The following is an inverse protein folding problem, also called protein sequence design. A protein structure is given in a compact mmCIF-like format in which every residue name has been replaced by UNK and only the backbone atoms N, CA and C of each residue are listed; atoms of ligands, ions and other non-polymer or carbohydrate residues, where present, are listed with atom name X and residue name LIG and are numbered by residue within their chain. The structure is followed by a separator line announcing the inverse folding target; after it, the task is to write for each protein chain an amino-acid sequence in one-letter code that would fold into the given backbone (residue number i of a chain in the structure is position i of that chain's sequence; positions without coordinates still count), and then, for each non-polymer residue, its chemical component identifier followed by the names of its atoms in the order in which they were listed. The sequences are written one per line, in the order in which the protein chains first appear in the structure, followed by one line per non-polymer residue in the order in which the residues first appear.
data_IF_230300358721
#
_entry.id   IF_230300358721
#
_cell.length_a   1.000
_cell.length_b   1.000
_cell.length_c   1.000
_cell.angle_alpha   90.00
_cell.angle_beta   90.00
_cell.angle_gamma   90.00
#
_symmetry.space_group_name_H-M   'P 1'
#
loop_
_entity.id
_entity.type
_entity.pdbx_description
1 polymer ?
#
# COMPACT_ATOMS: atom_id res chain seq x y z
N UNK A 1 45.49 -17.83 -55.78
CA UNK A 1 45.60 -18.11 -54.31
C UNK A 1 44.36 -16.59 -53.65
N UNK A 2 43.18 -17.11 -53.29
CA UNK A 2 41.95 -16.95 -52.66
C UNK A 2 41.53 -16.92 -51.46
N UNK A 3 41.71 -16.17 -50.56
CA UNK A 3 42.19 -15.73 -49.08
C UNK A 3 40.32 -15.90 -48.90
N UNK A 4 39.63 -16.39 -48.19
CA UNK A 4 38.42 -16.44 -47.56
C UNK A 4 38.48 -16.37 -46.35
N UNK A 5 38.20 -15.18 -45.77
CA UNK A 5 37.80 -14.42 -44.63
C UNK A 5 36.31 -15.11 -43.74
N UNK A 6 36.79 -15.50 -43.05
CA UNK A 6 35.48 -16.45 -42.10
C UNK A 6 35.20 -15.39 -41.31
N UNK A 7 34.02 -14.74 -41.46
CA UNK A 7 33.43 -13.66 -40.10
C UNK A 7 32.51 -14.18 -39.34
N UNK A 8 33.27 -14.34 -38.14
CA UNK A 8 32.68 -14.87 -36.62
C UNK A 8 31.46 -14.01 -36.30
N UNK A 9 30.27 -14.06 -36.38
CA UNK A 9 28.93 -13.50 -36.58
C UNK A 9 29.08 -13.53 -34.58
N UNK A 10 29.69 -13.23 -33.48
CA UNK A 10 29.17 -13.29 -32.29
C UNK A 10 27.70 -12.97 -32.41
N UNK A 11 27.30 -13.74 -31.84
CA UNK A 11 25.47 -13.55 -31.58
C UNK A 11 25.49 -13.29 -30.36
N UNK A 12 25.41 -12.18 -29.58
CA UNK A 12 25.32 -11.71 -27.95
C UNK A 12 23.81 -12.02 -28.08
N UNK A 13 23.27 -13.10 -27.07
CA UNK A 13 22.06 -13.55 -26.57
C UNK A 13 21.79 -12.80 -25.37
N UNK A 14 21.20 -11.62 -25.58
CA UNK A 14 20.58 -10.84 -24.40
C UNK A 14 19.65 -11.26 -24.23
N UNK A 15 20.22 -12.34 -22.78
CA UNK A 15 19.46 -13.10 -21.97
C UNK A 15 18.40 -11.66 -21.28
N UNK A 16 16.57 -11.73 -21.55
CA UNK A 16 15.68 -10.59 -20.87
C UNK A 16 15.76 -11.12 -19.27
N UNK A 17 16.86 -10.23 -18.82
CA UNK A 17 17.05 -10.24 -17.53
C UNK A 17 15.26 -9.93 -16.68
N UNK A 18 15.26 -11.12 -16.21
CA UNK A 18 14.06 -11.10 -15.62
C UNK A 18 13.91 -10.49 -14.36
N UNK A 19 13.29 -9.20 -14.18
CA UNK A 19 13.89 -8.13 -12.60
C UNK A 19 13.37 -9.29 -12.13
N UNK A 20 14.19 -9.55 -10.70
CA UNK A 20 13.61 -10.64 -9.96
C UNK A 20 13.00 -10.09 -8.67
N UNK A 21 11.35 -9.99 -8.95
CA UNK A 21 10.73 -9.22 -7.79
C UNK A 21 11.28 -9.41 -6.55
N UNK A 22 11.77 -8.52 -5.99
CA UNK A 22 11.57 -8.37 -4.41
C UNK A 22 11.03 -8.82 -3.33
N UNK A 23 10.86 -10.13 -2.59
CA UNK A 23 10.55 -10.84 -2.13
C UNK A 23 9.67 -10.07 -0.95
N UNK A 24 7.95 -10.36 -0.84
CA UNK A 24 7.37 -9.13 0.29
C UNK A 24 7.60 -8.84 1.02
N UNK A 25 8.37 -9.70 2.01
CA UNK A 25 8.43 -9.71 3.43
C UNK A 25 9.86 -8.25 3.61
N UNK A 26 11.09 -8.55 2.23
CA UNK A 26 12.00 -7.86 2.19
C UNK A 26 11.62 -6.25 1.29
N UNK A 27 10.60 -6.14 1.15
CA UNK A 27 10.04 -5.35 0.36
C UNK A 27 9.34 -4.23 1.61
N UNK A 28 8.37 -5.09 2.74
CA UNK A 28 7.44 -4.23 3.78
C UNK A 28 9.12 -3.83 4.52
N UNK A 29 9.80 -4.64 4.55
CA UNK A 29 11.25 -4.60 5.89
C UNK A 29 12.10 -2.93 4.95
N UNK A 30 12.34 -3.17 3.82
CA UNK A 30 13.17 -2.18 2.97
C UNK A 30 12.51 -0.51 3.48
N UNK A 31 11.00 -0.79 2.89
CA UNK A 31 10.23 0.61 2.77
C UNK A 31 10.09 0.94 4.32
N UNK A 32 9.80 0.25 5.10
CA UNK A 32 9.59 0.65 6.68
C UNK A 32 10.58 1.29 6.91
N UNK A 33 11.83 0.46 6.96
CA UNK A 33 13.12 0.93 7.83
C UNK A 33 13.81 2.38 7.08
N UNK A 34 13.46 2.63 5.76
CA UNK A 34 13.95 3.75 4.75
C UNK A 34 12.52 4.88 5.56
N UNK A 35 11.33 4.35 5.26
CA UNK A 35 10.37 5.86 5.75
C UNK A 35 10.86 6.23 7.22
N UNK A 36 10.65 5.30 8.52
CA UNK A 36 11.32 5.67 9.11
C UNK A 36 12.19 6.64 9.49
N UNK A 37 13.65 6.38 8.51
CA UNK A 37 14.74 7.16 8.63
C UNK A 37 14.46 8.72 8.14
N UNK A 38 13.83 8.57 7.25
CA UNK A 38 13.06 9.79 6.73
C UNK A 38 12.37 10.67 7.31
N UNK A 39 11.73 10.09 8.00
CA UNK A 39 10.56 10.83 8.80
C UNK A 39 11.13 11.18 9.98
N UNK A 40 11.64 10.34 10.98
CA UNK A 40 12.96 11.19 11.94
C UNK A 40 13.77 11.79 11.97
N UNK A 41 13.82 12.52 10.42
CA UNK A 41 14.80 13.89 10.36
C UNK A 41 13.82 14.73 10.14
N UNK A 42 12.31 14.51 9.50
CA UNK A 42 11.69 15.61 9.37
C UNK A 42 10.71 15.70 10.49
N UNK A 43 11.06 15.61 11.67
CA UNK A 43 10.36 15.99 12.76
C UNK A 43 9.76 17.42 12.74
N UNK A 44 8.46 17.06 13.51
CA UNK A 44 7.54 18.13 13.45
C UNK A 44 6.91 19.45 11.80
N UNK A 45 7.54 18.60 10.53
CA UNK A 45 7.36 19.40 9.55
C UNK A 45 6.06 17.69 9.03
N UNK A 46 5.14 17.88 9.21
CA UNK A 46 3.85 17.26 8.94
C UNK A 46 3.82 17.16 7.40
N UNK A 47 3.95 18.43 6.28
CA UNK A 47 3.74 18.51 5.35
C UNK A 47 5.00 17.67 4.37
N UNK A 48 5.91 17.88 4.71
CA UNK A 48 7.13 16.68 4.15
C UNK A 48 6.98 15.07 5.00
N UNK A 49 6.63 15.13 5.90
CA UNK A 49 5.91 13.77 6.12
C UNK A 49 5.03 13.11 5.35
N UNK A 50 3.94 14.06 4.97
CA UNK A 50 3.01 13.36 4.08
C UNK A 50 3.71 13.19 2.60
N UNK A 51 4.64 13.98 2.24
CA UNK A 51 5.23 13.91 0.93
C UNK A 51 6.65 12.87 0.75
N UNK A 52 6.73 12.11 2.09
CA UNK A 52 7.69 11.24 2.20
C UNK A 52 6.86 9.66 1.92
N UNK A 53 5.35 9.88 2.69
CA UNK A 53 4.66 8.72 2.43
C UNK A 53 4.03 8.31 1.34
N UNK A 54 3.72 9.41 0.32
CA UNK A 54 3.30 10.09 -1.25
C UNK A 54 4.37 9.13 -2.26
N UNK A 55 5.19 9.47 -1.81
CA UNK A 55 7.04 9.09 -2.34
C UNK A 55 7.09 7.45 -2.16
N UNK A 56 7.33 7.17 -0.76
CA UNK A 56 7.84 5.80 -0.52
C UNK A 56 7.29 4.84 -0.21
N UNK A 57 5.82 5.19 0.17
CA UNK A 57 4.69 4.58 0.72
C UNK A 57 3.91 4.06 -0.25
N UNK A 58 2.93 5.40 -0.92
CA UNK A 58 1.91 4.73 -1.74
C UNK A 58 1.98 4.07 -3.09
N UNK A 59 3.33 3.66 -3.51
CA UNK A 59 3.30 3.23 -4.81
C UNK A 59 3.22 1.69 -4.13
N UNK A 60 3.66 1.48 -2.85
CA UNK A 60 3.79 -0.30 -2.85
C UNK A 60 2.14 -0.82 -2.31
N UNK A 61 1.22 0.36 -2.89
CA UNK A 61 -0.46 -0.19 -2.68
C UNK A 61 -1.26 -0.01 -3.47
N UNK A 62 -2.23 -0.88 -3.11
CA UNK A 62 -2.93 -1.17 -4.36
C UNK A 62 -4.56 -0.62 -3.58
N UNK A 63 -4.76 0.63 -4.12
CA UNK A 63 -5.53 1.25 -3.45
C UNK A 63 -7.16 1.10 -4.37
N UNK A 64 -6.79 0.33 -5.65
CA UNK A 64 -7.78 -0.52 -6.17
C UNK A 64 -8.98 -1.39 -5.72
N UNK A 65 -8.17 -2.57 -4.64
CA UNK A 65 -8.15 -3.58 -4.47
C UNK A 65 -8.85 -3.12 -2.81
N UNK A 66 -7.99 -2.12 -2.30
CA UNK A 66 -8.60 -1.46 -1.14
C UNK A 66 -9.74 -1.29 -1.17
N UNK A 67 -10.18 -0.23 -2.32
CA UNK A 67 -11.21 0.34 -2.10
C UNK A 67 -12.57 -1.13 -2.66
N UNK A 68 -12.37 -2.06 -3.47
CA UNK A 68 -12.87 -2.66 -4.06
C UNK A 68 -13.69 -3.59 -2.93
N UNK A 69 -11.80 -4.16 -1.94
CA UNK A 69 -12.46 -4.31 -0.46
C UNK A 69 -13.28 -4.04 0.65
N UNK A 70 -13.40 -2.24 0.86
CA UNK A 70 -14.59 -1.60 1.66
C UNK A 70 -16.06 -1.27 1.15
N UNK A 71 -15.68 -1.53 -0.56
CA UNK A 71 -17.15 -1.54 -0.89
C UNK A 71 -18.00 -2.85 -1.00
N UNK A 72 -17.05 -3.96 -1.19
CA UNK A 72 -17.95 -5.09 -0.85
C UNK A 72 -18.87 -5.62 -2.28
N UNK A 73 -20.02 -6.34 -1.83
CA UNK A 73 -20.64 -6.74 -3.64
C UNK A 73 -20.82 -4.89 -4.14
N UNK A 74 -20.91 -3.81 -3.17
CA UNK A 74 -21.28 -2.72 -3.70
C UNK A 74 -20.23 -1.83 -5.39
N UNK A 75 -19.01 -2.80 -5.01
CA UNK A 75 -18.42 -2.80 -6.16
C UNK A 75 -18.51 -2.90 -7.51
N UNK A 76 -18.82 -4.06 -7.51
CA UNK A 76 -19.93 -4.80 -9.01
C UNK A 76 -20.96 -3.53 -9.80
N UNK A 77 -21.89 -3.36 -8.81
CA UNK A 77 -22.56 -1.88 -8.99
C UNK A 77 -22.00 -0.72 -9.57
N UNK A 78 -20.22 -0.05 -9.16
CA UNK A 78 -20.10 0.90 -9.74
C UNK A 78 -19.51 0.68 -11.06
N UNK A 79 -19.83 2.05 -11.84
CA UNK A 79 -18.99 2.25 -13.41
C UNK A 79 -17.69 2.57 -13.30
N UNK A 80 -17.09 2.65 -13.95
CA UNK A 80 -15.78 3.02 -14.57
C UNK A 80 -15.29 3.85 -13.74
N UNK A 81 -16.01 5.20 -14.13
CA UNK A 81 -15.69 6.60 -13.70
C UNK A 81 -15.70 6.56 -11.99
N UNK A 82 -17.14 6.17 -11.61
CA UNK A 82 -17.42 5.71 -10.15
C UNK A 82 -16.41 5.26 -9.27
N UNK A 83 -15.70 4.08 -9.96
CA UNK A 83 -14.67 2.90 -9.41
C UNK A 83 -13.08 4.17 -9.30
N UNK A 84 -12.95 4.90 -10.62
CA UNK A 84 -12.05 5.62 -10.35
C UNK A 84 -11.88 7.05 -8.90
N UNK A 85 -12.93 7.43 -8.92
CA UNK A 85 -13.29 8.49 -8.25
C UNK A 85 -13.20 8.14 -6.72
N UNK A 86 -13.94 6.91 -6.21
CA UNK A 86 -14.16 6.01 -5.42
C UNK A 86 -12.95 5.96 -5.02
N UNK A 87 -11.56 4.94 -5.79
CA UNK A 87 -10.02 4.36 -5.49
C UNK A 87 -9.57 5.88 -4.89
N UNK A 88 -9.38 7.42 -5.67
CA UNK A 88 -8.95 8.61 -5.35
C UNK A 88 -9.14 9.08 -3.66
N UNK A 89 -10.59 9.26 -3.85
CA UNK A 89 -10.94 9.41 -2.25
C UNK A 89 -10.30 8.69 -1.46
N UNK A 90 -11.31 7.37 -1.50
CA UNK A 90 -10.57 6.81 -0.67
C UNK A 90 -8.86 6.38 -0.35
N UNK A 91 -8.45 6.52 -1.10
CA UNK A 91 -6.47 6.94 -0.78
C UNK A 91 -6.56 8.32 -0.10
N UNK A 92 -7.29 9.44 -0.48
CA UNK A 92 -6.66 10.40 0.33
C UNK A 92 -7.21 10.17 1.19
N UNK A 93 -8.42 9.24 2.11
CA UNK A 93 -9.22 9.22 3.15
C UNK A 93 -8.07 8.63 4.12
N UNK A 94 -7.68 7.85 3.73
CA UNK A 94 -6.59 6.65 4.80
C UNK A 94 -5.06 7.36 4.60
N UNK A 95 -4.71 7.97 3.73
CA UNK A 95 -3.81 8.91 4.05
C UNK A 95 -3.62 9.69 4.61
N UNK A 96 -4.66 10.57 4.59
CA UNK A 96 -4.89 11.89 5.89
C UNK A 96 -5.42 11.42 7.68
N UNK A 97 -5.92 10.15 7.23
CA UNK A 97 -6.31 9.72 8.72
C UNK A 97 -5.25 8.92 9.27
N UNK A 98 -4.28 8.50 8.44
CA UNK A 98 -3.22 7.71 9.01
C UNK A 98 -1.96 8.29 8.85
N UNK A 99 -1.95 9.09 8.31
CA UNK A 99 -0.36 9.86 8.07
C UNK A 99 0.63 10.19 9.80
N UNK A 100 -0.38 10.44 10.52
CA UNK A 100 -0.15 10.95 11.69
C UNK A 100 -0.07 10.11 12.87
N UNK A 101 -0.31 9.00 12.26
CA UNK A 101 -0.20 7.83 13.07
C UNK A 101 1.09 6.96 12.84
N UNK A 102 1.24 6.78 11.18
CA UNK A 102 2.88 6.79 10.66
C UNK A 102 4.24 7.31 11.17
N UNK A 103 3.66 8.83 11.53
CA UNK A 103 4.86 9.65 11.89
C UNK A 103 5.79 9.58 13.37
N UNK A 104 4.16 9.02 14.02
CA UNK A 104 4.53 8.56 15.62
C UNK A 104 5.09 7.42 15.99
N UNK A 105 5.14 6.23 14.74
CA UNK A 105 5.51 5.66 14.64
C UNK A 105 7.54 5.44 14.32
N UNK A 106 7.89 6.42 14.40
CA UNK A 106 9.11 6.65 13.50
C UNK A 106 9.98 6.24 14.58
N UNK A 107 10.05 6.23 16.10
CA UNK A 107 10.93 5.90 16.68
C UNK A 107 10.64 4.73 17.59
N UNK A 108 9.83 3.45 17.05
CA UNK A 108 9.43 2.46 17.44
C UNK A 108 10.28 2.08 16.72
N UNK A 109 10.81 0.43 17.39
CA UNK A 109 11.72 -0.57 16.94
C UNK A 109 10.93 -1.49 15.76
N UNK A 110 11.21 -2.38 15.02
CA UNK A 110 10.43 -3.10 14.35
C UNK A 110 10.92 -4.82 14.16
N UNK A 111 10.07 -5.82 14.55
CA UNK A 111 10.58 -7.23 14.37
C UNK A 111 9.42 -7.36 13.37
N UNK A 112 10.86 -7.82 12.48
CA UNK A 112 10.28 -8.43 10.93
C UNK A 112 9.85 -9.92 11.18
N UNK A 113 8.92 -10.51 10.78
CA UNK A 113 8.68 -11.90 11.40
C UNK A 113 9.17 -12.55 9.60
N UNK A 114 9.72 -13.87 9.85
CA UNK A 114 9.85 -14.30 8.71
C UNK A 114 8.69 -14.80 7.74
N UNK A 115 8.63 -14.91 6.64
CA UNK A 115 7.43 -14.87 5.73
C UNK A 115 7.24 -16.63 5.41
N UNK A 116 5.73 -17.03 5.71
CA UNK A 116 5.95 -18.11 5.57
C UNK A 116 5.09 -18.40 4.18
N UNK A 117 5.64 -18.36 3.01
CA UNK A 117 4.81 -18.20 1.95
C UNK A 117 5.87 -19.20 0.77
N UNK A 118 5.24 -20.14 0.14
CA UNK A 118 5.58 -21.02 -1.21
C UNK A 118 5.74 -19.96 -2.68
N UNK A 119 7.03 -19.91 -3.11
CA UNK A 119 7.54 -19.45 -4.29
C UNK A 119 6.26 -19.09 -5.35
N UNK A 120 5.32 -20.02 -4.85
CA UNK A 120 4.08 -20.44 -6.29
C UNK A 120 3.04 -18.80 -5.68
N UNK A 121 2.95 -18.59 -4.52
CA UNK A 121 2.02 -17.89 -3.72
C UNK A 121 1.77 -16.95 -4.50
N UNK A 122 0.95 -16.20 -4.93
CA UNK A 122 0.61 -15.01 -5.13
C UNK A 122 -0.30 -13.89 -4.19
N UNK A 123 -0.28 -14.31 -3.07
CA UNK A 123 -1.24 -13.70 -2.09
C UNK A 123 -1.06 -14.45 -0.44
N UNK A 124 -0.47 -13.13 0.33
CA UNK A 124 0.62 -13.30 1.11
C UNK A 124 0.15 -12.16 2.07
N UNK A 125 0.08 -12.72 3.36
CA UNK A 125 0.25 -12.04 4.70
C UNK A 125 1.80 -11.51 5.48
N UNK A 126 2.59 -10.29 5.18
CA UNK A 126 3.91 -10.29 6.29
C UNK A 126 3.45 -9.63 7.49
N UNK A 127 4.16 -10.18 8.29
CA UNK A 127 3.61 -9.81 9.82
C UNK A 127 4.90 -8.99 10.30
N UNK A 128 4.66 -8.19 10.66
CA UNK A 128 5.69 -6.86 11.34
C UNK A 128 5.24 -6.84 12.47
N UNK A 129 5.91 -6.63 13.64
CA UNK A 129 5.89 -6.03 15.43
C UNK A 129 6.21 -4.66 15.50
N UNK A 130 5.81 -3.96 15.72
CA UNK A 130 5.73 -2.50 16.44
C UNK A 130 6.23 -2.73 17.96
N UNK A 131 7.73 -2.60 18.49
CA UNK A 131 7.71 -2.78 19.67
C UNK A 131 7.60 -1.35 20.32
N UNK A 132 6.75 -1.43 21.77
CA UNK A 132 6.33 -0.73 22.19
C UNK A 132 7.05 -0.36 23.96
N UNK A 133 8.52 0.92 24.08
CA UNK A 133 8.56 0.77 25.84
C UNK A 133 7.78 0.33 26.84
N UNK A 134 7.85 -0.50 27.25
CA UNK A 134 7.00 -0.71 28.68
C UNK A 134 5.25 -1.27 27.98
N UNK A 135 5.04 -1.50 26.77
CA UNK A 135 3.84 -1.95 26.34
C UNK A 135 3.68 -3.07 25.60
N UNK A 136 2.19 -3.38 25.56
CA UNK A 136 2.39 -4.49 24.73
C UNK A 136 3.05 -4.33 23.05
N UNK A 137 3.58 -5.61 22.02
CA UNK A 137 3.59 -5.06 21.21
C UNK A 137 2.41 -5.05 19.86
N UNK A 138 2.38 -3.82 18.93
CA UNK A 138 1.32 -3.80 18.05
C UNK A 138 1.76 -4.91 16.90
N UNK A 139 0.83 -5.90 16.58
CA UNK A 139 0.85 -6.59 15.26
C UNK A 139 0.84 -5.53 14.42
N UNK A 140 1.32 -5.61 13.41
CA UNK A 140 1.28 -5.36 11.39
C UNK A 140 1.09 -6.24 10.81
N UNK A 141 0.14 -6.82 9.84
CA UNK A 141 -0.31 -7.37 9.30
C UNK A 141 -1.15 -6.78 7.56
N UNK A 142 -0.03 -7.20 6.67
CA UNK A 142 0.00 -6.36 5.60
C UNK A 142 -0.12 -7.50 4.28
N UNK A 143 -1.71 -7.46 4.02
CA UNK A 143 -2.20 -8.69 3.22
C UNK A 143 -2.01 -7.85 1.75
N UNK A 144 -0.55 -8.85 1.19
CA UNK A 144 -0.19 -8.43 -0.28
C UNK A 144 -0.71 -9.20 -1.71
N UNK A 145 -0.71 -8.88 -2.83
CA UNK A 145 -0.93 -9.78 -4.02
C UNK A 145 0.48 -9.45 -4.69
N UNK A 146 0.52 -10.40 -5.44
CA UNK A 146 1.46 -10.25 -6.71
C UNK A 146 0.82 -9.57 -8.10
N UNK A 147 1.41 -8.59 -8.40
CA UNK A 147 0.81 -7.98 -9.47
C UNK A 147 1.20 -8.10 -10.98
N UNK A 148 1.71 -7.67 -11.91
CA UNK A 148 2.92 -7.18 -13.20
C UNK A 148 3.61 -6.29 -12.57
N UNK A 149 3.45 -4.70 -11.50
CA UNK A 149 4.14 -4.58 -11.28
C UNK A 149 5.05 -4.51 -9.76
N UNK A 150 5.44 -5.80 -9.52
CA UNK A 150 5.59 -6.55 -8.20
C UNK A 150 4.34 -6.51 -6.75
N UNK A 151 5.21 -7.08 -5.98
CA UNK A 151 4.16 -6.87 -4.89
C UNK A 151 3.29 -5.70 -4.13
N UNK A 152 1.64 -5.82 -4.32
CA UNK A 152 1.52 -4.83 -3.83
C UNK A 152 0.49 -4.78 -2.16
N UNK A 153 0.53 -3.63 -1.76
CA UNK A 153 -0.36 -4.48 -0.71
C UNK A 153 -1.67 -4.01 -0.89
N UNK A 154 -3.01 -4.49 -0.51
CA UNK A 154 -4.08 -4.57 -0.20
C UNK A 154 -4.80 -4.40 0.77
N UNK A 155 -4.74 -4.45 1.57
CA UNK A 155 -5.17 -4.20 3.11
C UNK A 155 -4.00 -4.08 4.43
N UNK A 156 -4.40 -3.37 5.12
CA UNK A 156 -3.55 -3.70 6.45
C UNK A 156 -4.00 -4.00 8.04
N UNK A 157 -3.84 -4.70 8.64
CA UNK A 157 -4.37 -5.11 9.91
C UNK A 157 -3.53 -4.50 11.14
N UNK A 158 -3.92 -3.73 11.69
CA UNK A 158 -3.32 -3.56 13.17
C UNK A 158 -4.05 -3.74 14.35
N UNK A 159 -3.48 -4.42 15.28
CA UNK A 159 -3.76 -5.61 15.84
C UNK A 159 -5.31 -6.58 15.81
N UNK A 160 -5.10 -7.09 14.80
CA UNK A 160 -6.25 -7.69 14.46
C UNK A 160 -7.27 -7.20 13.35
N UNK A 161 -7.41 -5.53 13.54
CA UNK A 161 -8.46 -4.81 12.81
C UNK A 161 -8.14 -4.43 11.13
N UNK A 162 -8.81 -4.67 10.43
CA UNK A 162 -8.41 -4.41 9.51
C UNK A 162 -8.68 -3.26 9.34
N UNK A 163 -7.51 -2.09 8.81
CA UNK A 163 -7.97 -0.51 8.12
C UNK A 163 -8.84 -0.63 7.00
N UNK A 164 -9.54 -1.40 6.53
CA UNK A 164 -10.11 -1.47 5.09
C UNK A 164 -11.64 -2.12 5.10
N UNK A 165 -11.19 -3.20 5.92
CA UNK A 165 -12.92 -3.72 5.99
C UNK A 165 -13.34 -2.82 7.22
N UNK A 166 -13.36 -1.87 7.86
CA UNK A 166 -13.93 -1.26 8.47
C UNK A 166 -14.60 -0.34 8.19
N UNK A 167 -14.18 0.43 7.03
CA UNK A 167 -15.15 1.15 6.06
C UNK A 167 -16.25 0.60 5.48
N UNK A 168 -16.38 -0.75 5.30
CA UNK A 168 -17.51 -1.62 4.94
C UNK A 168 -18.49 -1.23 5.20
N UNK A 169 -19.28 -1.39 6.84
CA UNK A 169 -20.94 -0.92 6.99
C UNK A 169 -21.26 -0.06 6.65
N UNK A 170 -20.11 1.43 6.79
CA UNK A 170 -20.38 2.78 6.54
C UNK A 170 -20.75 2.81 5.52
N UNK A 171 -19.60 2.32 4.24
CA UNK A 171 -20.06 2.56 2.39
C UNK A 171 -21.02 1.62 2.10
N UNK A 172 -21.52 0.36 2.90
CA UNK A 172 -22.82 -0.03 2.36
C UNK A 172 -23.89 0.66 2.95
N UNK A 173 -23.76 1.24 4.29
CA UNK A 173 -24.67 1.83 4.66
C UNK A 173 -25.19 3.49 3.92
N UNK A 174 -24.34 4.55 3.45
CA UNK A 174 -24.71 5.45 2.79
C UNK A 174 -24.78 5.33 0.91
N UNK A 175 -23.99 4.24 0.68
CA UNK A 175 -24.61 3.32 -0.53
C UNK A 175 -26.14 3.38 -0.95
N UNK A 176 -26.77 2.77 0.30
CA UNK A 176 -28.33 2.27 0.42
C UNK A 176 -28.70 3.37 0.53
N UNK A 177 -28.43 4.28 0.97
CA UNK A 177 -29.61 5.43 1.14
C UNK A 177 -29.09 6.60 0.29
N UNK A 178 -27.88 6.62 -0.08
CA UNK A 178 -27.57 8.03 -0.92
C UNK A 178 -26.94 7.23 -2.14
N UNK A 179 -26.71 6.15 -2.76
CA UNK A 179 -26.08 5.69 -3.81
C UNK A 179 -24.77 5.42 -4.29
N UNK A 180 -24.15 5.10 -5.05
CA UNK A 180 -22.62 5.42 -5.20
C UNK A 180 -22.06 7.13 -5.43
N UNK A 181 -22.60 7.46 -5.85
CA UNK A 181 -22.27 9.40 -6.05
C UNK A 181 -22.51 9.60 -4.73
N UNK A 182 -23.40 9.24 -4.12
CA UNK A 182 -23.91 9.90 -2.52
C UNK A 182 -22.13 9.81 -1.74
N UNK A 183 -21.92 8.41 -2.08
CA UNK A 183 -20.43 7.99 -1.22
C UNK A 183 -19.41 8.55 -1.25
N UNK A 184 -18.94 9.07 -2.90
CA UNK A 184 -18.45 10.00 -3.33
C UNK A 184 -18.42 11.42 -2.93
N UNK A 185 -19.40 11.50 -2.81
CA UNK A 185 -19.80 13.28 -2.48
C UNK A 185 -19.28 13.22 -0.78
N UNK A 186 -19.60 12.06 0.25
CA UNK A 186 -19.37 12.04 1.50
C UNK A 186 -17.99 11.91 1.70
N UNK A 187 -17.01 11.51 1.24
CA UNK A 187 -15.52 11.25 0.94
C UNK A 187 -14.72 11.95 0.96
N UNK A 188 -15.65 13.08 -0.43
CA UNK A 188 -14.86 14.45 -0.40
C UNK A 188 -15.14 15.34 0.35
N UNK A 189 -16.22 15.32 1.09
CA UNK A 189 -17.14 15.96 2.52
C UNK A 189 -15.95 15.68 3.96
N UNK A 190 -15.28 14.53 4.08
CA UNK A 190 -14.66 14.22 4.77
C UNK A 190 -12.89 14.24 4.56
N UNK A 191 -12.63 14.55 3.83
CA UNK A 191 -11.51 14.70 2.96
C UNK A 191 -11.56 16.25 3.11
N UNK A 192 -12.06 17.07 2.56
CA UNK A 192 -12.06 18.54 2.90
C UNK A 192 -11.93 18.56 4.44
N UNK A 193 -12.81 18.21 5.07
CA UNK A 193 -12.84 18.44 6.63
C UNK A 193 -11.52 17.88 7.58
N UNK A 194 -10.64 16.76 6.75
CA UNK A 194 -9.53 16.94 7.53
C UNK A 194 -8.41 17.44 7.19
N UNK A 195 -8.55 17.83 5.96
CA UNK A 195 -7.39 18.99 5.46
C UNK A 195 -7.26 20.28 6.56
N UNK A 196 -8.58 21.01 6.87
CA UNK A 196 -8.53 21.86 7.60
C UNK A 196 -8.16 21.54 8.92
N UNK A 197 -8.16 20.54 9.72
CA UNK A 197 -7.70 20.46 10.86
C UNK A 197 -6.30 20.37 10.72
N UNK A 198 -6.00 21.24 10.40
CA UNK A 198 -4.18 21.38 10.67
C UNK A 198 -3.87 21.64 12.24
#
# INVERSE_FOLDING_TARGET
MKEILAALGLWFFVTPGFAQDTPPDTLVKNVTLEVVELISKEKGNRAKVVSVIEEKVLPHFNFTAMTALAMGQNWGKANLEQKKRLTEEFRTLLVRTYASALAAYSEQKFDFRPLRAKPTDTDVTVNVRVLQPGGQPVTLDYSMEKTANGWKVYDVMVGGVSLVANYRTEFANVVRTSGIDGLIKDLQTKNRSLADKK
#
